data_IF_622937604523
#
_entry.id   IF_622937604523
#
_cell.length_a   1.000
_cell.length_b   1.000
_cell.length_c   1.000
_cell.angle_alpha   90.00
_cell.angle_beta   90.00
_cell.angle_gamma   90.00
#
_symmetry.space_group_name_H-M   'P 1'
#
loop_
_entity.id
_entity.type
_entity.pdbx_description
1 polymer ?
#
# COMPACT_ATOMS: atom_id res chain seq x y z
N UNK A 1 -34.44 -9.18 33.23
CA UNK A 1 -34.43 -7.57 32.25
C UNK A 1 -33.13 -7.46 32.20
N UNK A 2 -32.07 -7.44 31.59
CA UNK A 2 -31.77 -7.16 30.10
C UNK A 2 -31.42 -8.28 29.19
N UNK A 3 -32.31 -8.52 28.01
CA UNK A 3 -32.00 -8.85 26.61
C UNK A 3 -31.04 -7.86 26.25
N UNK A 4 -29.72 -8.39 25.79
CA UNK A 4 -29.35 -8.12 24.53
C UNK A 4 -29.56 -8.74 23.48
N UNK A 5 -29.87 -8.53 22.68
CA UNK A 5 -30.12 -8.39 21.15
C UNK A 5 -28.92 -8.17 20.70
N UNK A 6 -28.27 -9.06 19.85
CA UNK A 6 -27.47 -8.78 18.78
C UNK A 6 -27.51 -10.11 17.65
N UNK A 7 -28.43 -10.05 16.92
CA UNK A 7 -28.72 -10.35 15.84
C UNK A 7 -27.69 -11.40 14.97
N UNK A 8 -27.39 -12.87 15.06
CA UNK A 8 -26.93 -13.60 14.45
C UNK A 8 -27.10 -13.18 12.98
N UNK A 9 -26.08 -12.79 12.31
CA UNK A 9 -25.68 -12.39 11.02
C UNK A 9 -25.99 -13.98 10.24
N UNK A 10 -26.43 -14.09 9.90
CA UNK A 10 -27.23 -15.62 9.38
C UNK A 10 -26.45 -15.20 8.18
N UNK A 11 -24.63 -15.42 7.94
CA UNK A 11 -24.39 -15.87 6.57
C UNK A 11 -25.40 -16.86 5.87
N UNK A 12 -25.77 -15.88 4.67
CA UNK A 12 -26.35 -16.65 3.57
C UNK A 12 -25.79 -17.39 2.77
N UNK A 13 -26.20 -18.77 3.20
CA UNK A 13 -25.01 -20.17 2.77
C UNK A 13 -25.17 -19.57 1.77
N UNK A 14 -23.77 -19.25 0.88
CA UNK A 14 -23.35 -18.96 -0.50
C UNK A 14 -23.97 -20.37 -1.60
N UNK A 15 -24.85 -21.11 -1.63
CA UNK A 15 -25.78 -22.01 -1.94
C UNK A 15 -26.55 -21.68 -3.38
N UNK A 16 -26.27 -21.72 -4.10
CA UNK A 16 -27.07 -21.30 -5.62
C UNK A 16 -27.11 -19.82 -6.08
N UNK A 17 -26.14 -19.86 -7.39
CA UNK A 17 -26.30 -18.51 -8.20
C UNK A 17 -24.79 -18.08 -8.08
N UNK A 18 -23.76 -18.28 -7.67
CA UNK A 18 -22.44 -17.32 -8.08
C UNK A 18 -21.55 -18.22 -9.13
N UNK A 19 -20.97 -17.32 -9.83
CA UNK A 19 -20.11 -18.24 -10.99
C UNK A 19 -18.80 -18.82 -10.50
N UNK A 20 -18.37 -19.80 -10.81
CA UNK A 20 -17.51 -20.71 -10.31
C UNK A 20 -16.31 -20.32 -9.15
N UNK A 21 -15.90 -19.05 -10.64
CA UNK A 21 -14.89 -18.56 -9.87
C UNK A 21 -15.06 -17.50 -9.01
N UNK A 22 -16.25 -17.39 -8.68
CA UNK A 22 -16.55 -16.24 -6.93
C UNK A 22 -16.26 -17.47 -6.14
N UNK A 23 -16.47 -18.57 -6.44
CA UNK A 23 -16.83 -19.53 -5.52
C UNK A 23 -14.86 -19.94 -4.96
N UNK A 24 -14.23 -19.92 -6.22
CA UNK A 24 -12.82 -20.22 -5.27
C UNK A 24 -12.13 -19.03 -4.98
N UNK A 25 -12.26 -18.01 -4.93
CA UNK A 25 -12.02 -16.29 -4.60
C UNK A 25 -13.00 -16.61 -2.71
N UNK A 26 -14.08 -17.13 -2.94
CA UNK A 26 -14.71 -17.28 -1.33
C UNK A 26 -14.04 -18.26 -0.79
N UNK A 27 -13.65 -19.24 -1.47
CA UNK A 27 -12.47 -20.49 -1.01
C UNK A 27 -11.41 -20.03 0.04
N UNK A 28 -10.61 -19.43 -0.81
CA UNK A 28 -9.36 -18.75 -0.49
C UNK A 28 -9.40 -17.74 0.75
N UNK A 29 -10.40 -17.06 0.44
CA UNK A 29 -10.56 -15.84 1.47
C UNK A 29 -11.02 -16.57 2.92
N UNK A 30 -11.46 -17.88 2.73
CA UNK A 30 -12.25 -18.38 4.04
C UNK A 30 -10.79 -19.10 4.52
N UNK A 31 -9.93 -19.57 3.51
CA UNK A 31 -8.42 -20.69 3.59
C UNK A 31 -7.39 -19.55 4.64
N UNK A 32 -7.61 -18.17 4.13
CA UNK A 32 -6.99 -16.95 5.01
C UNK A 32 -7.13 -16.63 6.47
N UNK A 33 -8.52 -16.91 7.02
CA UNK A 33 -8.88 -16.94 8.06
C UNK A 33 -9.97 -16.42 8.13
N UNK A 34 -10.13 -15.28 7.34
CA UNK A 34 -11.50 -14.44 7.61
C UNK A 34 -12.67 -14.82 7.24
N UNK A 35 -13.54 -14.59 7.99
CA UNK A 35 -14.78 -15.35 8.60
C UNK A 35 -15.59 -13.95 8.49
N UNK A 36 -15.93 -12.52 8.08
CA UNK A 36 -16.22 -12.23 8.10
C UNK A 36 -16.16 -10.90 6.77
N UNK A 37 -16.90 -11.24 5.86
CA UNK A 37 -16.35 -10.24 5.07
C UNK A 37 -17.37 -9.91 4.32
N UNK A 38 -17.48 -8.30 3.29
CA UNK A 38 -18.45 -7.81 2.63
C UNK A 38 -18.77 -8.39 1.25
N UNK A 39 -19.56 -8.50 0.65
CA UNK A 39 -20.15 -10.21 -0.45
C UNK A 39 -19.55 -9.11 -1.92
N UNK A 40 -19.68 -7.59 -1.79
CA UNK A 40 -18.63 -6.47 -3.07
C UNK A 40 -16.82 -7.07 -3.01
N UNK A 41 -16.50 -7.58 -2.09
CA UNK A 41 -15.10 -7.77 -2.02
C UNK A 41 -14.58 -8.99 -3.33
N UNK A 42 -15.84 -9.81 -3.24
CA UNK A 42 -15.75 -11.26 -3.94
C UNK A 42 -15.41 -10.27 -5.47
N UNK A 43 -16.34 -10.20 -5.42
CA UNK A 43 -16.29 -9.33 -6.76
C UNK A 43 -15.37 -8.35 -7.44
N UNK A 44 -14.82 -7.53 -6.60
CA UNK A 44 -13.49 -6.29 -6.39
C UNK A 44 -12.06 -7.24 -6.37
N UNK A 45 -12.24 -8.62 -5.62
CA UNK A 45 -11.15 -9.32 -6.11
C UNK A 45 -11.20 -10.35 -8.05
N UNK A 46 -12.54 -10.43 -7.81
CA UNK A 46 -12.33 -11.02 -9.17
C UNK A 46 -12.40 -10.25 -10.53
N UNK A 47 -12.31 -8.84 -10.25
CA UNK A 47 -12.47 -7.81 -11.07
C UNK A 47 -10.72 -7.73 -11.70
N UNK A 48 -10.00 -7.53 -9.89
CA UNK A 48 -8.84 -7.69 -9.82
C UNK A 48 -7.78 -8.61 -10.89
N UNK A 49 -8.22 -10.07 -10.23
CA UNK A 49 -7.95 -10.83 -10.77
C UNK A 49 -7.63 -10.76 -12.39
N UNK A 50 -8.97 -10.99 -13.17
CA UNK A 50 -9.19 -10.98 -14.68
C UNK A 50 -8.41 -9.53 -15.02
N UNK A 51 -8.14 -8.67 -14.66
CA UNK A 51 -7.41 -7.68 -15.23
C UNK A 51 -5.58 -7.61 -14.77
N UNK A 52 -5.43 -8.01 -13.72
CA UNK A 52 -3.88 -9.05 -13.98
C UNK A 52 -3.69 -9.72 -14.49
N UNK A 53 -4.31 -10.59 -14.85
CA UNK A 53 -4.00 -11.63 -15.69
C UNK A 53 -3.97 -11.45 -17.28
N UNK A 54 -5.26 -10.56 -17.23
CA UNK A 54 -5.27 -9.82 -18.77
C UNK A 54 -4.05 -8.94 -18.94
N UNK A 55 -3.70 -8.06 -18.06
CA UNK A 55 -2.53 -7.39 -18.63
C UNK A 55 -0.90 -8.39 -18.45
N UNK A 56 -1.18 -8.63 -17.59
CA UNK A 56 0.17 -10.05 -18.28
C UNK A 56 -0.03 -10.70 -19.34
N UNK A 57 -0.80 -10.86 -19.67
CA UNK A 57 -0.48 -11.47 -21.14
C UNK A 57 -0.63 -10.75 -22.29
N UNK A 58 -1.02 -9.93 -22.34
CA UNK A 58 -0.82 -8.85 -23.00
C UNK A 58 0.81 -8.20 -22.95
N UNK A 59 1.21 -8.18 -21.97
CA UNK A 59 2.89 -7.85 -21.38
C UNK A 59 3.63 -9.09 -22.35
N UNK A 60 3.10 -10.18 -22.31
CA UNK A 60 3.82 -11.86 -22.71
C UNK A 60 3.87 -12.04 -23.91
N UNK A 61 2.73 -11.23 -24.59
CA UNK A 61 1.95 -11.09 -26.10
C UNK A 61 3.50 -10.26 -26.91
N UNK A 62 3.65 -9.13 -25.99
CA UNK A 62 4.52 -7.85 -26.92
C UNK A 62 6.53 -8.61 -26.64
N UNK A 63 6.29 -9.42 -25.78
CA UNK A 63 7.67 -10.60 -25.25
C UNK A 63 7.67 -11.38 -26.19
N UNK A 64 6.61 -12.36 -26.70
CA UNK A 64 6.18 -13.36 -27.43
C UNK A 64 6.67 -12.53 -29.30
N UNK A 65 6.16 -11.30 -29.28
CA UNK A 65 6.68 -10.87 -30.80
C UNK A 65 7.31 -10.35 -31.17
N UNK A 66 8.34 -10.19 -29.90
CA UNK A 66 9.59 -9.20 -30.10
C UNK A 66 10.90 -10.51 -30.36
N UNK A 67 10.22 -11.57 -29.74
CA UNK A 67 11.11 -13.03 -30.36
C UNK A 67 10.73 -13.45 -31.60
N UNK A 68 9.87 -12.67 -32.06
CA UNK A 68 9.24 -12.86 -33.66
C UNK A 68 8.38 -14.63 -33.17
N UNK A 69 7.80 -14.77 -32.41
CA UNK A 69 6.92 -15.90 -32.38
C UNK A 69 5.61 -15.97 -32.41
N UNK A 70 5.08 -17.15 -32.60
CA UNK A 70 3.47 -16.49 -33.39
C UNK A 70 2.59 -16.91 -31.85
N UNK A 71 3.41 -17.45 -31.09
CA UNK A 71 2.20 -18.21 -29.78
C UNK A 71 3.38 -18.02 -28.28
N UNK A 72 2.59 -17.22 -27.28
CA UNK A 72 3.01 -17.18 -26.19
C UNK A 72 3.67 -18.37 -25.53
N UNK A 73 4.86 -18.38 -25.17
CA UNK A 73 5.57 -19.15 -24.18
C UNK A 73 5.48 -19.09 -23.22
N UNK A 74 5.87 -19.87 -22.04
CA UNK A 74 5.75 -20.18 -20.34
C UNK A 74 7.10 -18.92 -20.09
N UNK A 75 7.86 -18.61 -20.95
CA UNK A 75 8.60 -17.77 -20.73
C UNK A 75 8.75 -16.41 -20.62
N UNK A 76 8.25 -16.45 -22.04
CA UNK A 76 7.56 -15.08 -21.91
C UNK A 76 6.66 -14.51 -21.01
N UNK A 77 5.79 -15.29 -20.32
CA UNK A 77 4.70 -15.17 -19.00
C UNK A 77 5.83 -15.09 -17.75
N UNK A 78 6.48 -15.80 -17.67
CA UNK A 78 7.71 -15.97 -16.74
C UNK A 78 8.94 -14.34 -17.01
N UNK A 79 8.73 -14.08 -17.89
CA UNK A 79 9.48 -12.36 -18.36
C UNK A 79 8.33 -11.48 -17.73
N UNK A 80 7.41 -11.28 -17.97
CA UNK A 80 6.25 -10.71 -17.81
C UNK A 80 6.20 -10.45 -16.32
N UNK A 81 5.87 -11.54 -15.43
CA UNK A 81 5.85 -11.90 -14.05
C UNK A 81 6.81 -11.31 -13.17
N UNK A 82 7.84 -11.28 -13.85
CA UNK A 82 9.60 -10.69 -12.80
C UNK A 82 9.57 -8.99 -13.48
N UNK A 83 9.19 -8.81 -14.68
CA UNK A 83 9.55 -6.98 -14.87
C UNK A 83 8.46 -6.79 -13.79
N UNK A 84 6.78 -6.97 -13.59
CA UNK A 84 5.55 -6.65 -12.97
C UNK A 84 6.30 -6.32 -11.76
N UNK A 85 6.26 -7.55 -10.91
CA UNK A 85 7.42 -7.59 -9.49
C UNK A 85 7.84 -6.23 -9.63
N UNK A 86 9.21 -6.22 -10.17
CA UNK A 86 10.08 -5.00 -9.89
C UNK A 86 9.65 -3.85 -9.68
N UNK A 87 8.36 -3.43 -10.60
CA UNK A 87 7.60 -2.41 -11.05
C UNK A 87 7.04 -1.96 -10.06
N UNK A 88 5.83 -2.54 -10.00
CA UNK A 88 4.69 -2.67 -9.22
C UNK A 88 4.56 -2.93 -7.31
N UNK A 89 5.64 -3.92 -7.13
CA UNK A 89 5.85 -4.03 -6.02
C UNK A 89 6.57 -3.84 -5.33
N UNK A 90 6.62 -2.99 -4.29
CA UNK A 90 7.99 -2.67 -3.11
C UNK A 90 8.09 -3.59 -2.20
N UNK A 91 9.90 -4.51 -2.44
CA UNK A 91 9.80 -4.59 -1.60
C UNK A 91 10.82 -4.10 -0.68
N UNK A 92 10.45 -4.04 0.50
CA UNK A 92 11.48 -3.25 1.80
C UNK A 92 12.58 -3.58 1.27
N UNK A 93 13.17 -2.20 1.44
CA UNK A 93 15.00 -2.47 1.21
C UNK A 93 15.67 -3.31 2.10
N UNK A 94 16.78 -3.90 1.47
CA UNK A 94 17.57 -4.75 2.24
C UNK A 94 17.98 -3.64 3.32
N UNK A 95 18.23 -4.73 4.63
CA UNK A 95 18.92 -4.03 6.09
C UNK A 95 19.71 -3.29 5.60
N UNK A 96 21.02 -3.92 5.14
CA UNK A 96 22.08 -3.14 4.88
C UNK A 96 22.30 -2.20 4.13
N UNK A 97 21.52 -1.87 3.37
CA UNK A 97 21.57 -0.79 2.50
C UNK A 97 20.48 0.63 3.74
N UNK A 98 19.68 0.01 4.29
CA UNK A 98 18.91 1.10 5.21
C UNK A 98 20.09 1.21 6.61
N UNK A 99 20.85 0.29 6.68
CA UNK A 99 22.01 0.74 8.27
C UNK A 99 22.98 1.46 6.99
N UNK A 100 23.56 1.54 5.94
CA UNK A 100 24.76 2.18 5.26
C UNK A 100 23.87 4.08 5.23
N UNK A 101 22.74 3.76 4.80
CA UNK A 101 22.12 5.24 4.54
C UNK A 101 21.78 5.82 6.22
N UNK A 102 21.82 5.09 7.23
CA UNK A 102 21.98 5.21 8.72
C UNK A 102 22.85 5.99 9.07
N UNK A 103 23.89 5.52 8.70
CA UNK A 103 25.41 5.20 9.28
C UNK A 103 25.64 6.64 8.62
N UNK A 104 25.38 7.34 7.51
CA UNK A 104 25.79 8.42 6.26
C UNK A 104 25.04 9.74 6.82
N UNK A 105 24.09 9.35 7.81
CA UNK A 105 23.00 10.10 8.01
C UNK A 105 23.35 10.88 9.57
N UNK A 106 23.55 9.75 10.33
CA UNK A 106 23.91 9.69 11.53
C UNK A 106 25.34 10.29 11.87
N UNK A 107 26.12 10.28 10.73
CA UNK A 107 27.65 10.45 11.06
C UNK A 107 27.08 12.25 11.26
N UNK A 108 26.22 12.81 10.59
CA UNK A 108 26.29 14.17 10.42
C UNK A 108 25.82 14.56 12.09
N UNK A 109 26.01 15.53 12.99
CA UNK A 109 26.24 16.03 14.22
C UNK A 109 25.01 16.79 14.05
N UNK A 110 23.71 16.42 15.30
CA UNK A 110 22.53 17.32 15.29
C UNK A 110 22.68 19.20 15.34
N UNK A 111 22.21 19.76 14.05
CA UNK A 111 22.38 21.07 14.11
C UNK A 111 22.58 21.71 15.57
N UNK A 112 23.15 22.75 16.38
CA UNK A 112 23.26 23.34 17.50
C UNK A 112 22.13 23.85 17.74
N UNK A 113 21.10 23.81 18.98
CA UNK A 113 19.53 24.37 19.25
C UNK A 113 20.34 25.51 19.65
N UNK A 114 19.90 26.64 19.33
CA UNK A 114 19.57 27.96 20.12
C UNK A 114 18.88 27.62 20.80
N UNK A 115 18.86 28.07 22.01
CA UNK A 115 18.14 27.82 22.84
C UNK A 115 16.92 29.42 22.77
N UNK A 116 16.52 29.58 21.92
CA UNK A 116 15.39 30.57 21.76
C UNK A 116 13.95 29.31 22.03
N UNK A 117 13.34 29.64 23.13
CA UNK A 117 11.65 29.09 23.71
C UNK A 117 11.14 29.10 22.30
N UNK A 118 10.91 28.50 21.54
CA UNK A 118 9.81 28.54 20.29
C UNK A 118 10.14 27.97 18.81
N UNK A 119 9.10 27.32 18.25
CA UNK A 119 9.47 26.78 17.01
C UNK A 119 10.13 27.23 15.72
N UNK A 120 11.22 26.49 15.33
CA UNK A 120 11.84 27.13 14.31
C UNK A 120 11.02 26.65 12.86
N UNK A 121 10.64 27.81 12.22
CA UNK A 121 10.54 27.67 11.07
C UNK A 121 11.83 27.39 9.90
N UNK A 122 11.74 26.89 8.75
CA UNK A 122 12.85 26.73 7.90
C UNK A 122 12.54 27.81 6.88
N UNK A 123 13.93 28.57 6.61
CA UNK A 123 13.46 29.84 6.55
C UNK A 123 12.73 29.72 4.53
N UNK A 124 12.75 28.61 3.75
CA UNK A 124 12.63 28.68 2.78
C UNK A 124 11.17 27.37 2.57
N UNK A 125 10.81 26.62 3.14
CA UNK A 125 9.97 25.40 2.51
C UNK A 125 8.55 25.89 2.97
N UNK A 126 7.84 27.76 3.64
CA UNK A 126 6.81 28.05 3.38
C UNK A 126 6.07 27.87 2.18
N UNK A 127 5.92 26.86 1.51
CA UNK A 127 5.43 26.83 0.32
C UNK A 127 3.68 27.75 0.76
N UNK A 128 3.79 28.81 -0.26
CA UNK A 128 2.63 29.84 -0.82
C UNK A 128 1.60 29.91 0.34
N UNK A 129 1.15 30.42 0.97
CA UNK A 129 -0.10 31.30 1.58
C UNK A 129 -0.28 31.31 3.11
N UNK A 130 -0.22 31.00 4.00
CA UNK A 130 -0.16 31.15 5.51
C UNK A 130 0.36 31.82 6.18
N UNK A 131 0.55 33.35 6.11
CA UNK A 131 0.89 33.99 7.08
C UNK A 131 0.21 33.54 8.07
N UNK A 132 0.95 32.40 9.58
CA UNK A 132 0.65 32.21 10.64
C UNK A 132 1.43 33.20 11.94
N UNK A 133 0.36 34.31 11.60
CA UNK A 133 1.02 35.47 12.81
C UNK A 133 1.21 34.50 14.12
N UNK A 134 1.72 34.38 14.43
CA UNK A 134 2.74 34.12 14.99
C UNK A 134 2.97 35.54 15.71
N UNK A 135 1.97 36.12 16.71
CA UNK A 135 2.17 37.17 17.52
C UNK A 135 2.42 36.67 18.83
N UNK A 136 4.14 36.75 18.73
CA UNK A 136 4.96 36.25 19.85
C UNK A 136 4.33 37.61 20.86
N UNK A 137 3.41 36.84 21.56
CA UNK A 137 2.86 37.46 23.38
C UNK A 137 4.31 37.28 23.81
N UNK A 138 4.57 38.82 24.01
CA UNK A 138 5.78 39.02 25.42
C UNK A 138 5.05 38.84 26.31
N UNK A 139 5.48 37.63 26.68
CA UNK A 139 4.60 37.32 28.44
C UNK A 139 6.47 37.36 28.40
N UNK A 140 7.01 38.60 29.33
CA UNK A 140 7.96 38.65 30.23
C UNK A 140 8.21 37.58 30.96
N UNK A 141 9.07 36.56 30.59
CA UNK A 141 9.47 35.23 32.15
C UNK A 141 10.53 35.87 32.43
N UNK A 142 10.49 36.36 33.48
CA UNK A 142 11.84 36.87 34.24
C UNK A 142 12.26 35.20 34.94
N UNK A 143 13.28 35.15 34.36
CA UNK A 143 13.99 34.12 35.31
C UNK A 143 14.94 34.87 36.67
N UNK A 144 14.27 34.06 37.23
CA UNK A 144 15.43 33.79 39.16
C UNK A 144 16.36 33.27 38.69
#
# INVERSE_FOLDING_TARGET
>A
MLETRNETFKQRTFKTRHPKDALVNSSIIKELGVQEYDPRVVNQLLDFVYKYVTSMLDDSKIYSNHANKKNIDIEDVRLAVALRVEKDFTTPPPREVLMDIARTKNALPLSLVKAHCGLRLPANILFNGVQLQIETYKKVWNCS
#
